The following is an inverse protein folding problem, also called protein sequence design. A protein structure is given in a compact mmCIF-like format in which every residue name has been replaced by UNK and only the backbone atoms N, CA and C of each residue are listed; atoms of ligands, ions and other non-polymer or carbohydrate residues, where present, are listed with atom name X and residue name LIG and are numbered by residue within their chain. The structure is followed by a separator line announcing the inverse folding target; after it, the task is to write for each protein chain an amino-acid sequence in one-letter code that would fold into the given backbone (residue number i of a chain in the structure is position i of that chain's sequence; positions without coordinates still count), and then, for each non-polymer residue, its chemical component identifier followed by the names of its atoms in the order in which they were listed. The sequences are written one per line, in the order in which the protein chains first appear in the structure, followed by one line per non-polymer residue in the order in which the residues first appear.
data_IF_464338331876
#
_entry.id   IF_464338331876
#
_cell.length_a   1.000
_cell.length_b   1.000
_cell.length_c   1.000
_cell.angle_alpha   90.00
_cell.angle_beta   90.00
_cell.angle_gamma   90.00
#
_symmetry.space_group_name_H-M   'P 1'
#
loop_
_entity.id
_entity.type
_entity.pdbx_description
1 polymer ?
#
# COMPACT_ATOMS: atom_id res chain seq x y z
N UNK A 1 19.01 3.94 2.37
CA UNK A 1 18.06 3.42 3.07
C UNK A 1 17.95 3.83 4.33
N UNK A 2 16.99 4.11 5.21
CA UNK A 2 17.00 4.46 6.64
C UNK A 2 15.87 3.84 7.67
N UNK A 3 15.74 2.52 8.16
CA UNK A 3 15.28 1.51 8.65
C UNK A 3 14.21 2.38 9.86
N UNK A 4 15.54 3.07 10.81
CA UNK A 4 15.17 3.62 11.91
C UNK A 4 13.70 4.89 11.66
N UNK A 5 13.88 5.24 10.58
CA UNK A 5 12.53 6.32 10.32
C UNK A 5 11.51 5.08 9.71
N UNK A 6 11.15 4.06 9.60
CA UNK A 6 10.14 3.05 9.62
C UNK A 6 9.46 2.67 10.64
N UNK A 7 10.37 2.69 11.98
CA UNK A 7 10.37 2.40 13.03
C UNK A 7 9.41 3.30 14.22
N UNK A 8 9.79 4.56 13.56
CA UNK A 8 9.68 5.82 14.20
C UNK A 8 7.86 5.52 14.70
N UNK A 9 7.33 5.70 15.30
CA UNK A 9 5.50 5.55 15.81
C UNK A 9 4.53 6.51 15.23
N UNK A 10 5.08 7.71 14.94
CA UNK A 10 3.87 8.41 13.37
C UNK A 10 4.30 7.46 12.34
N UNK A 11 5.21 7.51 12.14
CA UNK A 11 5.42 6.39 10.47
C UNK A 11 4.51 5.26 10.27
N UNK A 12 4.66 4.29 11.50
CA UNK A 12 4.41 2.85 11.42
C UNK A 12 2.61 3.11 11.77
N UNK A 13 2.05 4.38 12.45
CA UNK A 13 0.87 4.14 12.10
C UNK A 13 0.57 4.88 11.36
N UNK A 14 1.23 5.61 10.31
CA UNK A 14 0.77 5.98 8.82
C UNK A 14 0.86 4.51 7.77
N UNK A 15 1.84 3.25 8.00
CA UNK A 15 1.87 2.46 7.23
C UNK A 15 0.75 1.73 7.75
N UNK A 16 0.23 1.85 8.79
CA UNK A 16 -0.57 0.97 9.63
C UNK A 16 -2.14 0.90 8.73
N UNK A 17 -2.16 2.56 9.05
CA UNK A 17 -3.78 2.84 7.97
C UNK A 17 -3.59 3.04 7.02
N UNK A 18 -2.42 3.55 5.96
CA UNK A 18 -2.09 3.11 5.02
C UNK A 18 -2.35 1.64 3.98
N UNK A 19 -1.73 0.80 4.81
CA UNK A 19 -2.30 -0.34 4.49
C UNK A 19 -3.38 -0.95 4.64
N UNK A 20 -4.07 -1.10 5.82
CA UNK A 20 -5.36 -1.52 6.07
C UNK A 20 -6.72 -0.79 5.06
N UNK A 21 -6.05 0.29 4.84
CA UNK A 21 -6.84 1.01 3.84
C UNK A 21 -6.69 0.66 1.86
N UNK A 22 -5.78 0.25 1.98
CA UNK A 22 -5.57 -0.89 0.69
C UNK A 22 -6.44 -2.03 0.78
N UNK A 23 -5.93 -2.58 2.08
CA UNK A 23 -6.71 -4.06 2.19
C UNK A 23 -8.33 -4.33 2.14
N UNK A 24 -8.79 -2.98 2.37
CA UNK A 24 -10.22 -3.29 2.45
C UNK A 24 -10.88 -3.04 1.01
N UNK A 25 -9.76 -2.28 0.19
CA UNK A 25 -10.34 -1.94 -1.25
C UNK A 25 -9.78 -3.36 -1.96
N UNK A 26 -8.92 -4.07 -1.77
CA UNK A 26 -8.18 -5.15 -2.67
C UNK A 26 -7.67 -6.20 -1.63
N UNK A 27 -8.52 -6.81 -0.83
CA UNK A 27 -8.03 -7.62 0.03
C UNK A 27 -7.85 -9.31 -0.26
N UNK A 28 -8.43 -9.52 -1.53
CA UNK A 28 -9.14 -10.92 -2.56
C UNK A 28 -7.65 -10.75 -3.27
N UNK A 29 -6.54 -9.68 -2.96
CA UNK A 29 -5.92 -9.49 -4.07
C UNK A 29 -4.03 -9.72 -3.22
N UNK A 30 -4.34 -9.42 -2.07
CA UNK A 30 -3.25 -8.50 -1.39
C UNK A 30 -3.41 -8.81 0.05
N UNK A 31 -2.05 -9.07 0.93
CA UNK A 31 -2.28 -9.61 2.69
C UNK A 31 -1.67 -8.20 3.00
N UNK A 32 -2.22 -8.33 4.50
CA UNK A 32 -1.99 -6.83 4.72
C UNK A 32 -0.43 -7.01 5.28
N UNK A 33 0.40 -8.20 6.06
CA UNK A 33 1.33 -8.15 6.13
C UNK A 33 2.77 -7.30 5.36
N UNK A 34 2.21 -8.06 3.93
CA UNK A 34 2.55 -7.74 2.84
C UNK A 34 2.74 -6.69 2.34
N UNK A 35 1.31 -5.80 2.53
CA UNK A 35 1.55 -4.15 2.22
C UNK A 35 1.94 -3.33 3.72
N UNK A 36 1.88 -3.96 4.65
CA UNK A 36 2.71 -3.75 5.55
C UNK A 36 4.46 -3.62 5.22
N UNK A 37 5.18 -4.01 4.91
CA UNK A 37 6.31 -4.88 4.48
C UNK A 37 6.64 -3.49 3.60
N UNK A 38 5.84 -3.75 2.30
CA UNK A 38 6.28 -2.94 1.19
C UNK A 38 6.07 -1.31 1.56
N UNK A 39 5.17 -0.53 2.12
CA UNK A 39 5.14 0.31 2.86
C UNK A 39 6.28 0.71 3.86
N UNK A 40 7.15 0.05 4.45
CA UNK A 40 8.14 -0.06 5.38
C UNK A 40 9.15 0.30 4.32
N UNK A 41 9.39 -0.44 3.17
CA UNK A 41 10.47 -0.76 2.42
C UNK A 41 10.31 0.82 1.79
N UNK A 42 9.21 1.19 1.08
CA UNK A 42 8.93 2.60 0.62
C UNK A 42 9.42 3.53 1.45
N UNK A 43 9.15 3.45 2.39
CA UNK A 43 9.09 4.64 3.81
C UNK A 43 11.02 4.72 4.06
N UNK A 44 11.32 3.59 4.14
CA UNK A 44 13.18 3.43 4.28
C UNK A 44 13.87 3.61 3.22
N UNK A 45 13.27 3.81 1.59
CA UNK A 45 13.87 4.00 0.91
C UNK A 45 13.80 5.67 0.14
N UNK A 46 13.03 6.30 1.24
CA UNK A 46 12.84 7.75 0.69
C UNK A 46 12.65 8.65 1.78
N UNK A 47 14.20 8.73 2.36
CA UNK A 47 14.08 9.35 3.63
C UNK A 47 13.88 10.57 3.75
N UNK A 48 14.47 11.44 2.84
CA UNK A 48 14.15 12.70 2.71
C UNK A 48 12.58 13.00 2.47
N UNK A 49 12.14 12.49 1.58
CA UNK A 49 10.23 12.53 1.40
C UNK A 49 9.60 12.51 2.42
N UNK A 50 9.87 11.43 3.08
CA UNK A 50 9.21 11.22 4.54
C UNK A 50 9.38 11.86 5.53
N UNK A 51 10.78 12.54 5.75
CA UNK A 51 10.89 13.59 7.07
C UNK A 51 10.50 15.14 6.24
N UNK A 52 10.30 15.58 5.53
CA UNK A 52 9.81 16.53 4.42
C UNK A 52 7.83 16.39 4.74
N UNK A 53 7.45 15.40 5.16
CA UNK A 53 6.00 14.84 5.67
C UNK A 53 5.53 14.97 7.14
N UNK A 54 7.15 14.72 7.93
CA UNK A 54 7.15 14.73 9.55
C UNK A 54 7.23 15.97 9.69
N UNK A 55 8.09 16.81 9.21
CA UNK A 55 8.27 18.56 9.38
C UNK A 55 7.00 19.29 9.17
N UNK A 56 6.23 18.36 8.47
CA UNK A 56 4.76 19.58 8.60
C UNK A 56 3.77 18.89 9.56
N UNK A 57 3.89 19.93 10.53
CA UNK A 57 2.97 19.92 11.75
C UNK A 57 1.25 19.96 11.17
N UNK A 58 1.18 20.59 9.86
CA UNK A 58 -0.39 21.34 9.76
C UNK A 58 -0.80 20.12 9.19
N UNK A 59 -0.33 19.02 8.06
CA UNK A 59 -0.93 18.02 7.83
C UNK A 59 -0.07 17.04 7.92
N UNK A 60 -0.37 15.90 8.63
CA UNK A 60 -0.20 14.66 9.01
C UNK A 60 -0.31 13.81 8.16
N UNK A 61 -1.63 14.02 7.55
CA UNK A 61 -2.62 13.10 6.50
C UNK A 61 -1.80 12.72 5.12
N UNK A 62 -0.79 14.05 5.00
CA UNK A 62 -0.03 13.57 3.51
C UNK A 62 1.11 12.61 3.49
N UNK A 63 1.66 12.22 4.70
CA UNK A 63 2.09 11.25 4.92
C UNK A 63 1.69 9.63 4.34
N UNK A 64 0.53 9.12 4.83
CA UNK A 64 -0.80 8.06 5.02
C UNK A 64 -1.15 8.42 3.09
N UNK A 65 -1.88 9.51 3.06
CA UNK A 65 -1.95 9.69 1.67
C UNK A 65 -0.66 9.43 0.59
N UNK A 66 0.09 9.89 0.91
CA UNK A 66 1.89 9.45 -0.39
C UNK A 66 1.76 7.61 -0.14
N UNK A 67 1.66 7.13 1.16
CA UNK A 67 2.01 5.87 0.96
C UNK A 67 0.79 5.27 0.37
N UNK A 68 -0.39 4.79 0.98
CA UNK A 68 -1.52 4.95 0.44
C UNK A 68 -1.30 4.95 -1.06
N UNK A 69 -1.16 6.04 -1.69
CA UNK A 69 -1.28 6.24 -3.22
C UNK A 69 0.02 5.27 -4.02
N UNK A 70 0.98 4.93 -3.34
CA UNK A 70 2.49 4.19 -3.80
C UNK A 70 1.45 2.93 -3.45
N UNK A 71 1.25 2.12 -2.72
CA UNK A 71 0.82 1.27 -2.65
C UNK A 71 -0.08 0.66 -3.78
N UNK A 72 -0.81 1.73 -3.88
CA UNK A 72 -2.27 1.44 -4.75
C UNK A 72 -1.97 1.39 -6.20
N UNK A 73 -0.85 2.28 -6.17
CA UNK A 73 0.14 2.00 -7.95
C UNK A 73 0.73 0.57 -8.43
N UNK A 74 1.33 -0.15 -7.02
CA UNK A 74 1.55 -1.16 -7.58
C UNK A 74 1.12 -2.04 -7.43
N UNK A 75 -0.33 -2.51 -6.51
CA UNK A 75 -1.64 -3.10 -7.05
C UNK A 75 -1.94 -3.21 -8.09
N UNK A 76 -2.18 -2.03 -8.71
CA UNK A 76 -3.19 -1.98 -9.73
C UNK A 76 -2.93 -2.77 -11.11
N UNK A 77 -1.99 -2.87 -11.28
CA UNK A 77 -1.87 -4.45 -11.82
C UNK A 77 -1.65 -5.77 -12.19
N UNK A 78 -1.86 -6.09 -10.76
CA UNK A 78 -2.51 -7.30 -9.91
C UNK A 78 -3.60 -7.62 -10.23
N UNK A 79 -4.62 -6.93 -9.54
CA UNK A 79 -5.99 -6.57 -9.70
C UNK A 79 -6.67 -6.96 -10.90
N UNK A 80 -5.79 -5.89 -11.98
CA UNK A 80 -6.47 -5.97 -13.28
C UNK A 80 -5.91 -7.46 -13.89
N UNK A 81 -4.85 -8.20 -13.96
CA UNK A 81 -4.69 -9.74 -13.82
C UNK A 81 -5.73 -10.57 -13.09
N UNK A 82 -5.87 -10.33 -11.59
CA UNK A 82 -7.13 -11.22 -11.05
C UNK A 82 -8.46 -11.07 -11.60
N UNK A 83 -8.61 -10.05 -12.15
CA UNK A 83 -10.30 -9.98 -12.52
C UNK A 83 -10.16 -10.11 -14.38
N UNK A 84 -8.84 -10.08 -14.82
CA UNK A 84 -9.19 -11.20 -16.66
C UNK A 84 -9.16 -12.53 -16.14
N UNK A 85 -7.97 -13.37 -15.29
CA UNK A 85 -8.43 -14.65 -14.85
C UNK A 85 -9.96 -15.16 -14.63
N UNK A 86 -10.35 -14.36 -13.62
CA UNK A 86 -12.11 -14.67 -13.28
C UNK A 86 -13.02 -14.41 -14.45
N UNK A 87 -12.44 -13.78 -15.47
CA UNK A 87 -13.79 -13.10 -16.55
C UNK A 87 -13.68 -14.34 -16.72
N UNK A 88 -11.93 -15.31 -17.41
CA UNK A 88 -11.85 -16.40 -18.32
C UNK A 88 -12.36 -17.63 -17.62
N UNK A 89 -12.32 -17.98 -16.20
CA UNK A 89 -12.37 -19.00 -16.01
C UNK A 89 -14.44 -18.88 -15.96
N UNK A 90 -15.11 -17.69 -15.78
CA UNK A 90 -16.56 -17.96 -15.62
C UNK A 90 -17.56 -18.15 -17.11
N UNK A 91 -16.31 -17.94 -18.39
CA UNK A 91 -16.61 -18.17 -19.38
C UNK A 91 -16.74 -19.89 -19.60
N UNK A 92 -15.65 -20.69 -19.54
CA UNK A 92 -15.45 -21.87 -19.83
C UNK A 92 -16.13 -22.88 -18.59
N UNK A 93 -16.89 -21.86 -17.50
CA UNK A 93 -17.72 -22.68 -16.24
C UNK A 93 -19.42 -22.96 -17.30
N UNK A 94 -19.49 -21.81 -17.92
CA UNK A 94 -20.81 -21.24 -18.63
C UNK A 94 -21.17 -22.47 -20.51
N UNK A 95 -19.94 -22.93 -20.38
CA UNK A 95 -20.13 -23.58 -21.70
C UNK A 95 -20.30 -25.43 -21.36
N UNK A 96 -20.12 -25.58 -20.34
CA UNK A 96 -20.66 -27.29 -19.98
C UNK A 96 -21.87 -27.46 -20.16
#
# INVERSE_FOLDING_TARGET
MDWDLAQLEPVRGAIDIAATSVVRDFGHVVELDDLKQEAAILVASNPAKVRDYLADEEHPSHLIRWIWSRLRDQIRPLVRRANQTVSLTRVEATHQ
#
